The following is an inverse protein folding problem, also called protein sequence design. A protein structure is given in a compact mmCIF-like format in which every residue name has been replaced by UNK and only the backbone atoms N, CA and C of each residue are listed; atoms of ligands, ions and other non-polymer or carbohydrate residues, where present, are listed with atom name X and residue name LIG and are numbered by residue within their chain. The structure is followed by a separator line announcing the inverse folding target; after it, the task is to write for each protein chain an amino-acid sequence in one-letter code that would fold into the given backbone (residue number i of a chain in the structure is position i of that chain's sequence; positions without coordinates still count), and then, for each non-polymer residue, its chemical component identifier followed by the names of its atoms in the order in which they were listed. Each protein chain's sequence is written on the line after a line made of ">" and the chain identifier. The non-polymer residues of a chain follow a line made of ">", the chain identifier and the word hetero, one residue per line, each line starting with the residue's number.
data_IF_144449903101
#
_entry.id   IF_144449903101
#
_cell.length_a   1.000
_cell.length_b   1.000
_cell.length_c   1.000
_cell.angle_alpha   90.00
_cell.angle_beta   90.00
_cell.angle_gamma   90.00
#
_symmetry.space_group_name_H-M   'P 1'
#
loop_
_entity.id
_entity.type
_entity.pdbx_description
1 polymer ?
#
# COMPACT_ATOMS: atom_id res chain seq x y z
N UNK A 1 -20.44 -17.68 -0.80
CA UNK A 1 -20.09 -16.85 -2.30
C UNK A 1 -18.38 -17.56 -2.82
N UNK A 2 -17.51 -16.03 -2.13
CA UNK A 2 -16.02 -16.08 -2.59
C UNK A 2 -15.43 -16.05 -1.47
N UNK A 3 -14.56 -16.87 -1.49
CA UNK A 3 -13.26 -17.04 -0.10
C UNK A 3 -12.20 -17.28 -0.83
N UNK A 4 -11.20 -16.10 -0.85
CA UNK A 4 -9.98 -15.67 -0.99
C UNK A 4 -9.19 -16.42 0.22
N UNK A 5 -7.88 -17.05 0.12
CA UNK A 5 -6.76 -17.30 1.17
C UNK A 5 -5.86 -17.13 0.47
N UNK A 6 -4.61 -16.49 1.04
CA UNK A 6 -3.66 -15.43 0.73
C UNK A 6 -2.15 -15.71 1.58
N UNK A 7 -1.20 -16.85 1.24
CA UNK A 7 -0.13 -16.95 2.07
C UNK A 7 1.23 -16.07 1.56
N UNK A 8 2.01 -15.55 2.24
CA UNK A 8 3.19 -14.74 1.62
C UNK A 8 4.92 -15.23 1.78
N UNK A 9 5.43 -15.01 1.62
CA UNK A 9 6.47 -15.27 2.04
C UNK A 9 7.50 -13.68 1.34
N UNK A 10 8.19 -13.03 2.54
CA UNK A 10 9.47 -11.88 2.18
C UNK A 10 10.53 -12.00 2.60
N UNK A 11 11.49 -11.98 1.51
CA UNK A 11 13.04 -12.00 1.75
C UNK A 11 14.07 -10.51 1.63
N UNK A 12 14.72 -10.04 2.22
CA UNK A 12 15.37 -8.91 2.31
C UNK A 12 16.60 -9.34 2.21
N UNK A 13 17.13 -8.75 1.20
CA UNK A 13 19.26 -8.29 1.66
C UNK A 13 19.29 -6.93 1.43
N UNK A 14 20.33 -6.34 2.32
CA UNK A 14 20.56 -5.20 2.29
C UNK A 14 22.05 -5.11 2.19
N UNK A 15 22.66 -4.30 1.14
CA UNK A 15 23.99 -4.07 0.98
C UNK A 15 24.28 -2.20 1.30
N UNK A 16 25.64 -1.81 2.16
CA UNK A 16 25.56 -0.59 2.30
C UNK A 16 26.62 -0.19 0.70
N UNK A 17 26.15 0.88 0.07
CA UNK A 17 26.25 1.57 -1.08
C UNK A 17 27.48 2.70 -0.46
N UNK A 18 27.44 3.29 0.00
CA UNK A 18 28.30 3.97 0.52
C UNK A 18 28.05 4.55 2.50
N UNK A 19 28.84 5.45 3.39
CA UNK A 19 28.87 5.53 4.60
C UNK A 19 27.34 5.71 4.51
N UNK A 20 26.54 6.73 3.70
CA UNK A 20 25.65 7.02 4.15
C UNK A 20 24.16 6.73 3.44
N UNK A 21 24.36 5.46 2.38
CA UNK A 21 23.53 5.47 1.99
C UNK A 21 23.40 3.34 1.87
N UNK A 22 22.19 2.80 1.87
CA UNK A 22 21.94 1.34 2.05
C UNK A 22 21.21 0.95 1.09
N UNK A 23 21.68 0.24 -0.17
CA UNK A 23 20.25 -0.47 -0.60
C UNK A 23 19.66 -2.10 -0.53
N UNK A 24 18.69 -2.02 -0.28
CA UNK A 24 18.50 -3.25 -0.04
C UNK A 24 17.05 -3.86 -1.15
N UNK A 25 17.62 -4.93 -1.91
CA UNK A 25 16.88 -6.04 -2.71
C UNK A 25 15.75 -6.91 -1.83
N UNK A 26 14.50 -6.69 -2.57
CA UNK A 26 13.15 -7.62 -1.65
C UNK A 26 13.05 -8.66 -2.90
N UNK A 27 12.52 -9.47 -2.58
CA UNK A 27 12.14 -10.80 -3.04
C UNK A 27 10.52 -11.41 -2.50
N UNK A 28 9.67 -11.13 -2.91
CA UNK A 28 8.46 -11.76 -2.44
C UNK A 28 7.67 -13.03 -3.28
N UNK A 29 7.24 -14.27 -2.52
CA UNK A 29 6.17 -15.42 -2.93
C UNK A 29 5.21 -15.16 -2.30
N UNK A 30 4.24 -15.56 -3.50
CA UNK A 30 2.64 -15.33 -3.06
C UNK A 30 2.01 -16.58 -3.35
N UNK A 31 1.42 -17.32 -2.49
CA UNK A 31 0.08 -18.60 -2.70
C UNK A 31 -1.37 -17.83 -2.74
N UNK A 32 -1.85 -17.43 -3.89
CA UNK A 32 -3.47 -17.46 -3.45
C UNK A 32 -4.43 -18.62 -4.01
N UNK A 33 -5.23 -19.11 -3.11
CA UNK A 33 -6.24 -20.07 -3.18
C UNK A 33 -7.71 -19.16 -2.87
N UNK A 34 -8.11 -19.35 -4.10
CA UNK A 34 -9.61 -19.25 -4.49
C UNK A 34 -10.62 -20.30 -4.38
N UNK A 35 -11.55 -19.84 -3.70
CA UNK A 35 -13.05 -20.49 -3.57
C UNK A 35 -13.94 -20.11 -4.28
N UNK A 36 -14.94 -20.47 -4.79
CA UNK A 36 -16.01 -19.61 -5.18
C UNK A 36 -17.60 -20.67 -5.40
N UNK A 37 -18.44 -20.51 -4.21
CA UNK A 37 -19.81 -21.34 -4.50
C UNK A 37 -20.81 -20.53 -5.36
N UNK A 38 -20.76 -20.82 -6.43
CA UNK A 38 -21.79 -19.92 -7.18
C UNK A 38 -23.62 -21.10 -7.05
N UNK A 39 -23.35 -22.01 -6.35
CA UNK A 39 -24.88 -22.58 -5.60
C UNK A 39 -25.55 -21.76 -4.93
N UNK A 40 -24.57 -20.70 -4.42
CA UNK A 40 -25.39 -19.58 -3.14
C UNK A 40 -26.24 -18.42 -4.17
N UNK A 41 -25.79 -18.21 -5.13
CA UNK A 41 -26.16 -17.02 -6.16
C UNK A 41 -27.83 -17.21 -6.63
N UNK A 42 -28.42 -16.36 -6.80
CA UNK A 42 -29.52 -16.62 -7.39
C UNK A 42 -29.20 -16.12 -8.82
N UNK A 43 -29.56 -17.69 -9.90
CA UNK A 43 -28.66 -17.54 -11.25
C UNK A 43 -29.70 -17.46 -12.17
N UNK A 44 -29.97 -16.53 -13.46
CA UNK A 44 -30.86 -16.49 -14.23
C UNK A 44 -30.90 -17.82 -14.92
N UNK A 45 -32.31 -18.82 -14.78
CA UNK A 45 -32.23 -20.03 -16.00
C UNK A 45 -31.48 -19.60 -17.38
N UNK A 46 -30.55 -20.81 -17.30
CA UNK A 46 -29.90 -20.79 -18.87
C UNK A 46 -28.17 -19.81 -18.87
N UNK A 47 -28.05 -19.21 -17.77
CA UNK A 47 -26.39 -19.25 -17.85
C UNK A 47 -25.82 -19.90 -17.26
N UNK A 48 -25.02 -20.16 -18.41
CA UNK A 48 -24.22 -21.77 -18.62
C UNK A 48 -23.00 -21.59 -17.90
N UNK A 49 -22.52 -20.01 -17.42
CA UNK A 49 -21.20 -19.75 -17.09
C UNK A 49 -20.79 -19.46 -15.80
N UNK A 50 -22.14 -19.56 -14.81
CA UNK A 50 -21.98 -20.24 -13.61
C UNK A 50 -22.57 -21.73 -12.53
N UNK A 51 -22.02 -22.89 -13.77
CA UNK A 51 -22.60 -24.24 -13.16
C UNK A 51 -21.85 -25.04 -12.55
N UNK A 52 -20.52 -24.59 -12.83
CA UNK A 52 -19.44 -25.27 -11.37
C UNK A 52 -18.63 -24.39 -10.44
N UNK A 53 -18.84 -25.02 -9.24
CA UNK A 53 -17.85 -24.09 -8.39
C UNK A 53 -16.65 -24.28 -8.78
N UNK A 54 -15.68 -22.86 -8.37
CA UNK A 54 -14.16 -22.99 -8.57
C UNK A 54 -13.80 -23.27 -6.95
N UNK A 55 -13.22 -24.70 -7.02
CA UNK A 55 -12.69 -25.09 -5.74
C UNK A 55 -11.24 -25.00 -5.54
N UNK A 56 -10.85 -24.75 -4.85
CA UNK A 56 -9.21 -24.65 -4.29
C UNK A 56 -8.28 -23.93 -5.60
N UNK A 57 -8.97 -23.05 -6.52
CA UNK A 57 -8.10 -22.51 -7.44
C UNK A 57 -6.76 -22.08 -6.99
N UNK A 58 -5.68 -22.34 -7.08
CA UNK A 58 -3.96 -22.15 -6.57
C UNK A 58 -3.54 -21.23 -7.83
N UNK A 59 -3.07 -20.09 -7.33
CA UNK A 59 -2.53 -19.11 -8.37
C UNK A 59 -1.40 -18.81 -7.81
N UNK A 60 -0.08 -18.84 -7.82
CA UNK A 60 1.28 -18.42 -7.08
C UNK A 60 1.97 -17.42 -8.13
N UNK A 61 2.43 -16.04 -7.31
CA UNK A 61 2.67 -14.99 -8.01
C UNK A 61 4.28 -14.66 -7.31
N UNK A 62 5.05 -14.08 -7.73
CA UNK A 62 6.18 -13.37 -7.30
C UNK A 62 6.26 -11.95 -7.29
N UNK A 63 6.97 -11.36 -6.34
CA UNK A 63 7.01 -10.19 -6.58
C UNK A 63 8.79 -9.73 -6.27
N UNK A 64 9.21 -8.53 -6.89
CA UNK A 64 10.65 -7.75 -6.46
C UNK A 64 10.70 -6.29 -6.44
N UNK A 65 11.55 -6.26 -5.42
CA UNK A 65 11.81 -4.22 -5.45
C UNK A 65 13.39 -4.26 -5.05
N UNK A 66 13.30 -3.00 -4.97
CA UNK A 66 14.24 -2.54 -4.78
C UNK A 66 14.25 -0.81 -4.19
N UNK A 67 15.10 -1.06 -2.59
CA UNK A 67 15.24 0.57 -1.70
C UNK A 67 16.08 0.78 -1.62
N UNK A 68 16.58 2.01 -2.33
CA UNK A 68 17.71 3.02 -1.75
C UNK A 68 16.93 4.29 -0.60
N UNK A 69 18.17 4.32 0.94
CA UNK A 69 18.02 4.73 1.77
C UNK A 69 18.82 5.59 2.66
N UNK A 70 18.76 6.13 3.09
CA UNK A 70 19.78 6.71 4.15
C UNK A 70 19.00 7.35 5.22
N UNK A 71 19.29 7.85 6.49
CA UNK A 71 18.59 8.43 7.95
C UNK A 71 17.51 9.29 7.43
N UNK A 72 17.93 10.01 6.11
CA UNK A 72 17.02 11.66 5.76
C UNK A 72 16.32 10.94 4.24
N UNK A 73 16.63 9.77 3.20
CA UNK A 73 16.10 10.07 1.93
C UNK A 73 15.67 8.52 1.80
N UNK A 74 14.96 8.31 1.13
CA UNK A 74 14.33 6.72 0.25
C UNK A 74 14.09 7.07 -0.98
N UNK A 75 14.16 5.92 -1.71
CA UNK A 75 13.68 5.73 -3.09
C UNK A 75 13.33 4.03 -3.05
N UNK A 76 12.08 4.04 -3.59
CA UNK A 76 12.07 2.68 -4.17
C UNK A 76 11.47 2.10 -4.96
N UNK A 77 11.32 1.34 -6.13
CA UNK A 77 10.47 0.93 -6.52
C UNK A 77 10.26 -0.82 -6.57
N UNK A 78 8.85 -1.10 -7.07
CA UNK A 78 8.48 -2.37 -6.65
C UNK A 78 7.86 -3.16 -7.38
N UNK A 79 7.58 -4.00 -8.36
CA UNK A 79 6.41 -4.62 -8.34
C UNK A 79 5.73 -5.57 -7.64
N UNK A 80 4.71 -5.92 -6.41
CA UNK A 80 4.76 -6.94 -5.64
C UNK A 80 4.00 -8.20 -6.38
N UNK A 81 3.18 -8.16 -7.75
CA UNK A 81 2.79 -9.29 -8.33
C UNK A 81 3.04 -9.22 -9.78
N UNK A 82 3.83 -10.09 -10.00
CA UNK A 82 4.93 -10.13 -11.30
C UNK A 82 4.06 -10.95 -12.32
N UNK A 83 3.47 -11.92 -11.97
CA UNK A 83 2.67 -12.82 -12.74
C UNK A 83 0.90 -12.45 -12.98
N UNK A 84 0.40 -12.21 -14.42
CA UNK A 84 -1.28 -11.95 -14.68
C UNK A 84 -1.76 -13.61 -14.33
N UNK A 85 -2.54 -13.66 -13.25
CA UNK A 85 -3.40 -14.74 -13.13
C UNK A 85 -4.65 -14.66 -13.77
N UNK A 86 -5.53 -15.51 -14.57
CA UNK A 86 -6.57 -15.57 -14.78
C UNK A 86 -7.70 -16.27 -13.85
N UNK A 87 -8.60 -15.18 -13.08
CA UNK A 87 -8.89 -16.36 -11.92
C UNK A 87 -10.19 -17.08 -13.03
N UNK A 88 -10.87 -16.78 -13.99
CA UNK A 88 -11.91 -17.39 -14.64
C UNK A 88 -11.09 -18.28 -15.65
N UNK A 89 -12.21 -19.47 -16.30
CA UNK A 89 -11.57 -20.56 -17.40
C UNK A 89 -12.28 -19.42 -18.94
N UNK A 90 -11.16 -19.86 -19.63
CA UNK A 90 -10.86 -19.37 -21.07
C UNK A 90 -12.84 -19.08 -21.89
N UNK A 91 -14.07 -19.53 -21.65
CA UNK A 91 -15.03 -19.44 -22.01
C UNK A 91 -16.10 -18.68 -21.96
N UNK A 92 -15.39 -17.36 -20.54
CA UNK A 92 -16.09 -15.67 -20.09
C UNK A 92 -15.37 -14.91 -21.27
N UNK A 93 -15.69 -14.42 -21.69
CA UNK A 93 -15.47 -13.13 -22.48
C UNK A 93 -15.06 -11.79 -21.76
N UNK A 94 -15.19 -11.84 -20.13
CA UNK A 94 -14.73 -10.48 -19.07
C UNK A 94 -14.05 -11.17 -18.15
N UNK A 95 -12.86 -11.44 -17.86
CA UNK A 95 -12.05 -12.36 -17.14
C UNK A 95 -10.97 -11.54 -16.21
N UNK A 96 -11.66 -11.20 -14.90
CA UNK A 96 -11.22 -10.02 -14.16
C UNK A 96 -9.22 -11.14 -14.21
N UNK A 97 -8.52 -10.07 -14.71
CA UNK A 97 -7.17 -10.60 -14.86
C UNK A 97 -6.30 -9.50 -13.63
N UNK A 98 -5.55 -10.15 -12.57
CA UNK A 98 -4.85 -9.63 -12.16
C UNK A 98 -3.81 -8.70 -12.62
N UNK A 99 -3.41 -7.23 -13.07
CA UNK A 99 -2.53 -6.95 -13.89
C UNK A 99 -1.46 -6.91 -13.16
N UNK A 100 -0.73 -6.52 -13.50
CA UNK A 100 1.45 -6.08 -13.20
C UNK A 100 0.91 -4.91 -12.68
N UNK A 101 1.35 -4.36 -10.88
CA UNK A 101 1.68 -2.89 -11.14
C UNK A 101 2.94 -2.64 -10.49
N UNK A 102 3.20 -1.37 -11.21
CA UNK A 102 4.44 -1.19 -10.79
C UNK A 102 4.45 0.30 -9.42
N UNK A 103 5.40 0.16 -8.45
CA UNK A 103 5.08 1.27 -7.70
C UNK A 103 6.53 2.01 -7.40
N UNK A 104 6.29 3.42 -7.40
CA UNK A 104 7.83 3.96 -7.11
C UNK A 104 7.61 4.72 -6.16
N UNK A 105 8.19 4.97 -5.23
CA UNK A 105 8.20 6.00 -3.87
C UNK A 105 9.49 6.89 -3.51
N UNK A 106 9.30 7.75 -2.83
CA UNK A 106 10.26 8.15 -2.38
C UNK A 106 9.96 9.47 -1.38
N UNK A 107 11.10 10.10 -0.36
CA UNK A 107 10.62 11.21 -0.03
C UNK A 107 11.96 11.64 0.86
N UNK A 108 12.19 12.98 1.55
CA UNK A 108 13.11 13.17 1.81
C UNK A 108 12.35 13.89 3.10
N UNK A 109 13.42 13.71 4.65
CA UNK A 109 13.14 14.85 5.89
C UNK A 109 14.00 15.82 6.13
N UNK A 110 13.33 17.11 5.83
CA UNK A 110 14.03 18.36 6.04
C UNK A 110 14.36 18.62 8.07
N UNK A 111 14.70 19.12 8.47
CA UNK A 111 14.93 19.62 9.31
C UNK A 111 14.64 20.51 9.44
N UNK A 112 13.73 21.39 10.05
CA UNK A 112 13.12 23.16 9.56
C UNK A 112 14.04 23.93 11.39
N UNK A 113 13.91 23.16 12.09
CA UNK A 113 14.00 23.40 13.19
C UNK A 113 14.89 22.25 14.31
N UNK A 114 15.48 22.62 15.42
CA UNK A 114 15.13 21.33 15.87
C UNK A 114 14.47 20.72 16.91
N UNK A 115 13.02 21.32 16.47
CA UNK A 115 11.81 20.43 17.23
C UNK A 115 10.53 20.69 15.33
N UNK A 116 11.16 20.52 14.73
CA UNK A 116 9.89 20.45 13.75
C UNK A 116 10.98 20.04 12.22
N UNK A 117 10.15 18.81 12.37
CA UNK A 117 10.32 18.16 10.39
C UNK A 117 9.71 18.36 9.74
N UNK A 118 9.77 18.34 8.00
CA UNK A 118 9.46 18.30 7.59
C UNK A 118 9.54 17.33 6.33
N UNK A 119 8.63 16.24 5.79
CA UNK A 119 8.83 14.97 5.25
C UNK A 119 8.04 15.38 3.60
N UNK A 120 8.14 15.86 2.57
CA UNK A 120 7.52 15.75 1.59
C UNK A 120 7.97 14.41 1.03
N UNK A 121 6.77 13.65 0.63
CA UNK A 121 6.89 12.46 -0.06
C UNK A 121 5.92 11.99 -1.65
N UNK A 122 6.01 11.28 -2.46
CA UNK A 122 5.53 11.02 -3.77
C UNK A 122 5.20 9.58 -3.36
N UNK A 123 4.36 8.92 -3.87
CA UNK A 123 4.35 7.48 -4.84
C UNK A 123 3.74 7.81 -5.66
N UNK A 124 4.11 6.73 -7.00
CA UNK A 124 3.75 6.90 -8.16
C UNK A 124 3.15 5.60 -8.73
N UNK A 125 2.03 4.86 -8.96
CA UNK A 125 1.44 3.63 -9.53
C UNK A 125 0.86 3.83 -11.12
N UNK A 126 1.92 2.71 -11.34
CA UNK A 126 1.26 2.41 -12.90
C UNK A 126 1.00 0.83 -13.11
N UNK A 127 -0.14 0.70 -13.73
CA UNK A 127 -0.42 -0.41 -14.26
C UNK A 127 -1.22 -0.56 -15.81
N UNK A 128 -0.65 -1.06 -16.54
CA UNK A 128 -0.92 -1.39 -17.89
C UNK A 128 -2.28 -1.29 -18.15
N UNK A 129 -3.06 -0.54 -19.00
CA UNK A 129 -4.32 -0.52 -19.29
C UNK A 129 -5.54 0.75 -18.20
N UNK A 130 -4.88 1.47 -17.08
CA UNK A 130 -5.21 2.62 -16.25
C UNK A 130 -4.29 3.63 -16.32
N UNK A 131 -4.95 5.14 -15.72
CA UNK A 131 -4.01 6.35 -16.03
C UNK A 131 -3.00 5.89 -14.92
N UNK A 132 -2.01 6.77 -15.30
CA UNK A 132 -0.70 6.97 -14.18
C UNK A 132 -1.56 7.69 -12.74
N UNK A 133 -1.32 6.81 -11.78
CA UNK A 133 -1.54 7.69 -10.36
C UNK A 133 -0.85 8.09 -9.80
N UNK A 134 -0.62 9.50 -9.02
CA UNK A 134 0.60 9.98 -8.70
C UNK A 134 -0.28 10.36 -7.35
N UNK A 135 0.53 10.62 -5.58
CA UNK A 135 -0.03 10.51 -4.49
C UNK A 135 1.52 11.65 -3.88
N UNK A 136 0.93 12.41 -3.73
CA UNK A 136 2.13 13.53 -3.08
C UNK A 136 2.06 13.80 -1.70
N UNK A 137 2.56 14.08 -0.69
CA UNK A 137 2.43 14.30 0.41
C UNK A 137 3.21 15.33 1.11
N UNK A 138 2.68 15.88 2.13
CA UNK A 138 3.68 16.39 2.79
C UNK A 138 3.52 16.69 4.91
N UNK A 139 4.70 16.30 5.20
CA UNK A 139 4.26 15.77 6.77
C UNK A 139 4.68 16.79 7.30
N UNK A 140 4.15 17.40 8.83
CA UNK A 140 5.18 18.07 9.48
C UNK A 140 5.30 17.30 11.07
N UNK A 141 6.63 17.25 11.52
CA UNK A 141 6.72 16.58 12.76
C UNK A 141 6.71 17.41 13.66
N UNK A 142 6.23 18.04 14.93
CA UNK A 142 6.66 18.51 15.76
C UNK A 142 6.57 17.99 17.33
N UNK A 143 8.08 18.72 17.84
CA UNK A 143 8.33 18.03 19.35
C UNK A 143 8.50 16.77 19.28
N UNK A 144 8.57 15.85 18.16
CA UNK A 144 8.78 14.06 18.27
C UNK A 144 7.20 13.66 19.24
N UNK A 145 5.70 14.74 18.76
CA UNK A 145 4.94 14.08 19.45
C UNK A 145 4.04 14.00 18.66
N UNK A 146 3.69 15.67 17.96
CA UNK A 146 2.99 15.82 17.14
C UNK A 146 2.61 15.65 15.72
N UNK A 147 2.05 15.16 14.71
CA UNK A 147 2.53 14.54 13.30
C UNK A 147 1.23 15.61 12.62
N UNK A 148 1.20 16.36 11.78
CA UNK A 148 0.46 16.88 10.71
C UNK A 148 0.82 16.91 9.39
N UNK A 149 -0.20 16.30 8.81
CA UNK A 149 0.04 15.88 7.33
C UNK A 149 -1.65 16.15 6.43
N UNK A 150 -0.72 16.55 5.13
CA UNK A 150 -2.03 16.49 4.11
C UNK A 150 -1.71 15.47 2.66
N UNK A 151 -1.95 15.45 1.77
CA UNK A 151 -1.74 14.42 0.74
C UNK A 151 -2.73 14.89 -0.13
N UNK A 152 -2.25 14.72 -1.38
CA UNK A 152 -3.39 15.08 -2.55
C UNK A 152 -2.78 14.07 -3.62
N UNK A 153 -4.16 13.21 -4.15
CA UNK A 153 -3.71 12.44 -4.54
C UNK A 153 -4.66 12.58 -6.11
N UNK A 154 -3.72 12.66 -7.03
CA UNK A 154 -3.71 13.09 -8.43
C UNK A 154 -5.24 12.66 -9.32
N UNK A 155 -6.25 13.68 -9.58
CA UNK A 155 -7.63 13.25 -9.74
C UNK A 155 -8.12 12.34 -8.98
N UNK A 156 -8.27 12.37 -7.93
CA UNK A 156 -9.09 11.26 -6.89
C UNK A 156 -9.06 11.80 -5.78
N UNK A 157 -8.05 12.34 -4.48
CA UNK A 157 -8.61 13.09 -3.26
C UNK A 157 -7.58 13.65 -3.02
N UNK A 158 -8.15 15.02 -1.70
CA UNK A 158 -7.21 15.49 -0.56
C UNK A 158 -7.68 15.01 -0.06
N UNK A 159 -6.41 14.62 1.02
CA UNK A 159 -6.47 13.82 2.55
C UNK A 159 -5.80 15.47 3.24
N UNK A 160 -5.98 15.13 4.86
CA UNK A 160 -6.02 15.84 5.82
C UNK A 160 -5.54 14.70 7.04
N UNK A 161 -4.31 15.19 7.62
CA UNK A 161 -4.04 13.96 8.57
C UNK A 161 -3.61 14.23 10.21
N UNK A 162 -3.72 13.83 11.46
CA UNK A 162 -3.70 14.29 12.24
C UNK A 162 -3.11 13.31 13.09
N UNK A 163 -1.72 13.10 13.66
CA UNK A 163 -1.32 12.15 14.62
C UNK A 163 -0.70 12.68 15.60
N UNK A 164 -0.84 11.85 16.80
CA UNK A 164 0.33 12.04 18.35
C UNK A 164 0.67 10.97 19.03
N UNK A 165 1.74 10.90 19.08
CA UNK A 165 2.80 10.34 20.20
C UNK A 165 2.20 10.51 21.65
N UNK A 166 1.39 9.57 22.25
CA UNK A 166 0.72 9.97 23.67
C UNK A 166 2.30 9.58 24.67
N UNK A 167 2.69 8.09 24.84
CA UNK A 167 3.80 7.68 24.89
C UNK A 167 4.82 7.17 23.87
N UNK A 168 5.87 6.59 24.81
CA UNK A 168 6.77 5.18 23.98
C UNK A 168 6.18 4.76 23.37
N UNK A 169 5.13 4.02 23.48
CA UNK A 169 4.47 3.00 22.99
C UNK A 169 2.84 3.28 22.36
N UNK A 170 2.65 3.92 22.71
CA UNK A 170 1.37 4.58 21.79
C UNK A 170 1.06 5.69 21.05
N UNK A 171 0.33 5.16 20.37
CA UNK A 171 0.32 6.67 18.77
C UNK A 171 -0.87 6.33 17.98
N UNK A 172 -1.58 7.95 18.26
CA UNK A 172 -3.21 7.95 17.99
C UNK A 172 -3.03 8.70 16.90
N UNK A 173 -3.69 8.32 15.31
CA UNK A 173 -3.46 9.55 14.27
C UNK A 173 -5.00 9.36 13.68
N UNK A 174 -5.80 10.25 13.26
CA UNK A 174 -7.17 10.48 12.55
C UNK A 174 -6.71 11.05 11.27
N UNK A 175 -7.32 10.28 10.14
CA UNK A 175 -7.26 10.75 8.72
C UNK A 175 -8.52 11.62 7.99
N UNK A 176 -8.74 12.44 7.73
CA UNK A 176 -10.43 12.66 6.72
C UNK A 176 -9.58 12.50 4.97
N UNK A 177 -10.33 11.53 4.02
CA UNK A 177 -10.20 12.05 2.82
C UNK A 177 -11.18 12.53 2.41
N UNK A 178 -11.27 13.84 1.45
CA UNK A 178 -11.94 14.59 0.80
C UNK A 178 -12.10 13.67 -0.77
N UNK A 179 -13.02 13.43 -1.27
CA UNK A 179 -13.07 13.51 -2.92
C UNK A 179 -13.55 14.41 -3.63
N UNK A 180 -12.12 14.27 -4.30
CA UNK A 180 -12.72 15.49 -5.73
C UNK A 180 -13.22 15.42 -7.07
N UNK A 181 -13.00 14.13 -7.30
CA UNK A 181 -14.14 13.83 -8.82
C UNK A 181 -15.81 13.77 -8.21
N UNK A 182 -16.33 13.90 -9.20
CA UNK A 182 -17.22 13.62 -9.61
C UNK A 182 -18.33 12.88 -8.10
N UNK A 183 -17.76 12.00 -8.01
CA UNK A 183 -18.00 10.91 -6.49
C UNK A 183 -18.47 11.86 -5.29
N UNK A 184 -17.74 13.47 -4.90
CA UNK A 184 -17.82 14.05 -4.05
C UNK A 184 -19.61 14.63 -3.94
N UNK A 185 -20.41 14.38 -4.90
CA UNK A 185 -21.76 14.90 -5.08
C UNK A 185 -22.49 13.61 -4.16
N UNK A 186 -21.76 12.66 -3.79
CA UNK A 186 -22.29 10.94 -3.39
C UNK A 186 -22.05 10.82 -2.10
N UNK A 187 -20.66 11.19 -1.99
CA UNK A 187 -20.11 10.91 -0.51
C UNK A 187 -19.94 12.28 0.35
N UNK A 188 -19.53 11.83 1.58
CA UNK A 188 -19.24 12.84 2.66
C UNK A 188 -17.57 12.92 3.01
N UNK A 189 -16.83 11.95 1.91
CA UNK A 189 -15.27 11.92 1.88
C UNK A 189 -15.60 9.93 3.78
N UNK A 190 -14.60 10.08 3.80
CA UNK A 190 -13.71 9.14 4.54
C UNK A 190 -13.09 9.48 5.98
N UNK A 191 -13.61 8.68 6.86
CA UNK A 191 -12.91 9.09 8.37
C UNK A 191 -12.17 7.94 8.72
N UNK A 192 -10.84 8.01 9.01
CA UNK A 192 -10.01 7.11 9.13
C UNK A 192 -9.27 7.72 10.90
N UNK A 193 -9.45 6.01 11.76
CA UNK A 193 -8.71 6.30 13.01
C UNK A 193 -7.75 5.40 13.04
N UNK A 194 -6.64 5.79 13.63
CA UNK A 194 -5.12 4.59 13.57
C UNK A 194 -4.54 4.57 15.17
N UNK A 195 -4.17 3.15 15.82
CA UNK A 195 -4.15 3.48 16.53
C UNK A 195 -3.00 2.66 16.42
N UNK A 196 -0.99 2.71 16.73
CA UNK A 196 0.03 1.76 16.72
C UNK A 196 0.21 1.66 18.28
N UNK A 197 0.35 0.64 18.77
CA UNK A 197 1.05 -0.40 19.86
C UNK A 197 2.21 -1.04 19.54
N UNK A 198 3.36 -0.30 20.24
CA UNK A 198 5.18 -0.74 20.03
C UNK A 198 5.17 -2.14 21.48
N UNK A 199 5.49 -3.06 21.38
CA UNK A 199 5.87 -3.88 22.40
C UNK A 199 6.76 -4.14 22.51
N UNK A 200 8.13 -3.70 22.25
CA UNK A 200 9.29 -3.74 22.52
C UNK A 200 10.29 -2.39 22.03
N UNK A 201 10.43 -1.61 22.90
CA UNK A 201 11.05 -0.35 23.05
C UNK A 201 12.47 0.00 23.37
N UNK A 202 13.07 -1.50 23.99
CA UNK A 202 14.37 -1.30 24.37
C UNK A 202 15.18 -1.66 23.19
N UNK A 203 15.59 -1.70 21.81
CA UNK A 203 16.30 -1.70 20.77
C UNK A 203 16.36 -0.25 20.21
N UNK A 204 17.91 -0.07 19.74
CA UNK A 204 18.08 1.21 19.48
C UNK A 204 16.85 1.47 18.55
N UNK A 205 16.34 2.33 18.14
CA UNK A 205 15.44 3.14 17.59
C UNK A 205 16.15 2.79 15.84
N UNK A 206 16.20 2.57 15.19
CA UNK A 206 16.04 2.42 14.24
C UNK A 206 15.28 3.34 13.31
N UNK A 207 16.04 4.60 13.06
CA UNK A 207 15.24 5.78 12.56
C UNK A 207 15.19 5.21 10.83
N UNK A 208 14.34 5.41 10.53
CA UNK A 208 13.84 5.05 9.49
C UNK A 208 13.23 6.52 8.82
N UNK A 209 13.80 6.90 7.65
CA UNK A 209 12.72 8.49 7.52
C UNK A 209 11.40 7.70 6.87
N UNK A 210 11.01 6.41 6.25
CA UNK A 210 9.86 5.79 6.25
C UNK A 210 8.67 6.36 7.51
N UNK A 211 8.99 6.43 8.20
CA UNK A 211 8.22 5.64 9.71
C UNK A 211 7.89 7.16 11.03
N UNK A 212 8.20 7.92 9.66
CA UNK A 212 8.21 9.48 10.39
C UNK A 212 6.91 10.48 10.11
#
# INVERSE_FOLDING_TARGET
>A
VAKENTVSADFSYTIPVSDNYKLAFGLKATAHMLDVDYSMLTITPGDYVFQNNIENKFSPNFGAGVYLYSDKFYAGFSVPNILETEHFDDNIKSTPSERMHGYLITGYVFDLTDNIQFKPAALAKAVNGAPLQLDVTGNFWFNEKLTLGVAWRWSAAVSALAGFQIDKNWFIGYAYDAETTKLANYNSGSHEIFLRYELFNKSKRIVSPRFF
#
